data_IF_166429080642
#
_entry.id   IF_166429080642
#
_cell.length_a   1.000
_cell.length_b   1.000
_cell.length_c   1.000
_cell.angle_alpha   90.00
_cell.angle_beta   90.00
_cell.angle_gamma   90.00
#
_symmetry.space_group_name_H-M   'P 1'
#
loop_
_entity.id
_entity.type
_entity.pdbx_description
1 polymer ?
#
# COMPACT_ATOMS: atom_id res chain seq x y z
N UNK A 1 -11.77 12.23 -5.75
CA UNK A 1 -13.01 11.44 -5.94
C UNK A 1 -12.96 11.78 -6.89
N UNK A 2 -13.85 12.81 -7.09
CA UNK A 2 -14.05 13.57 -8.84
C UNK A 2 -13.37 12.31 -10.21
N UNK A 3 -11.92 12.12 -9.91
CA UNK A 3 -11.08 11.72 -10.73
C UNK A 3 -11.43 10.16 -11.01
N UNK A 4 -11.76 9.33 -9.61
CA UNK A 4 -11.96 8.04 -9.62
C UNK A 4 -13.59 7.75 -10.35
N UNK A 5 -14.21 8.56 -10.31
CA UNK A 5 -15.93 8.71 -10.61
C UNK A 5 -15.47 8.97 -12.41
N UNK A 6 -14.67 10.00 -12.63
CA UNK A 6 -14.33 10.46 -14.27
C UNK A 6 -13.55 9.40 -15.03
N UNK A 7 -12.64 8.80 -14.51
CA UNK A 7 -12.11 7.53 -14.86
C UNK A 7 -12.37 6.23 -14.59
N UNK A 8 -13.78 6.06 -14.50
CA UNK A 8 -14.11 4.79 -14.17
C UNK A 8 -13.59 3.77 -13.53
N UNK A 9 -12.38 4.66 -12.13
CA UNK A 9 -11.71 3.79 -11.26
C UNK A 9 -12.23 2.72 -10.56
N UNK A 10 -12.08 1.04 -10.53
CA UNK A 10 -12.84 0.44 -9.55
C UNK A 10 -11.82 0.19 -8.17
N UNK A 11 -10.80 0.60 -8.64
CA UNK A 11 -9.54 0.88 -7.09
C UNK A 11 -8.41 1.53 -6.90
N UNK A 12 -8.81 2.20 -6.06
CA UNK A 12 -7.14 3.74 -5.56
C UNK A 12 -6.74 3.19 -4.34
N UNK A 13 -5.95 3.31 -4.49
CA UNK A 13 -4.66 3.81 -3.89
C UNK A 13 -4.45 5.12 -2.71
N UNK A 14 -4.49 5.52 -2.31
CA UNK A 14 -4.10 7.43 -1.90
C UNK A 14 -3.21 7.21 -0.47
N UNK A 15 -2.54 7.96 -0.45
CA UNK A 15 -1.58 8.13 0.11
C UNK A 15 -1.36 9.71 0.82
N UNK A 16 -1.47 9.26 2.35
CA UNK A 16 -1.89 10.80 2.85
C UNK A 16 -3.28 11.53 2.48
N UNK A 17 -3.99 10.71 2.87
CA UNK A 17 -5.66 11.33 2.38
C UNK A 17 -6.12 12.23 3.42
N UNK A 18 -6.29 13.66 2.65
CA UNK A 18 -6.81 14.42 3.79
C UNK A 18 -8.05 14.17 4.58
N UNK A 19 -9.40 13.52 4.30
CA UNK A 19 -9.87 13.34 4.92
C UNK A 19 -10.26 11.55 4.50
N UNK A 20 -10.86 10.75 5.92
CA UNK A 20 -11.25 9.66 5.92
C UNK A 20 -12.31 9.12 6.27
N UNK A 21 -13.31 8.67 6.12
CA UNK A 21 -14.62 8.16 6.04
C UNK A 21 -14.53 7.44 7.36
N UNK A 22 -15.35 7.53 8.51
CA UNK A 22 -15.47 6.73 9.85
C UNK A 22 -16.33 5.11 9.09
N UNK A 23 -17.21 5.18 8.21
CA UNK A 23 -18.33 4.32 8.48
C UNK A 23 -19.14 3.92 6.94
N UNK A 24 -17.63 3.80 6.44
CA UNK A 24 -17.58 3.29 4.68
C UNK A 24 -17.00 2.15 4.66
N UNK A 25 -17.44 1.01 3.74
CA UNK A 25 -16.98 -0.25 3.97
C UNK A 25 -16.05 -0.44 3.17
N UNK A 26 -16.54 0.24 1.21
CA UNK A 26 -15.38 0.38 0.27
C UNK A 26 -14.30 1.19 0.91
N UNK A 27 -14.15 1.24 2.05
CA UNK A 27 -12.62 2.65 2.75
C UNK A 27 -11.96 1.38 3.54
N UNK A 28 -10.46 1.02 3.35
CA UNK A 28 -9.53 0.93 4.19
C UNK A 28 -8.94 1.04 4.22
N UNK A 29 -8.65 2.57 5.35
CA UNK A 29 -7.20 2.86 6.18
C UNK A 29 -6.38 2.31 6.75
N UNK A 30 -5.18 2.72 6.89
CA UNK A 30 -4.50 1.94 7.98
C UNK A 30 -4.51 2.33 9.13
N UNK A 31 -3.63 2.34 9.99
CA UNK A 31 -3.81 2.31 11.33
C UNK A 31 -3.57 4.12 11.78
N UNK A 32 -2.83 4.65 11.09
CA UNK A 32 -2.07 6.11 10.84
C UNK A 32 -3.06 7.26 9.87
N UNK A 33 -3.91 6.76 9.28
CA UNK A 33 -4.58 7.46 8.06
C UNK A 33 -3.79 7.96 6.95
N UNK A 34 -2.66 7.39 6.94
CA UNK A 34 -1.80 7.50 5.65
C UNK A 34 -1.63 7.22 4.64
N UNK A 35 -2.44 5.73 4.72
CA UNK A 35 -2.73 5.15 3.47
C UNK A 35 -4.06 4.88 3.65
N UNK A 36 -5.10 4.81 2.12
CA UNK A 36 -6.47 4.21 2.33
C UNK A 36 -6.23 3.42 0.80
N UNK A 37 -7.26 2.41 0.97
CA UNK A 37 -7.57 1.57 -0.66
C UNK A 37 -9.07 2.18 -0.46
N UNK A 38 -9.26 2.54 -1.39
CA UNK A 38 -10.62 3.03 -1.91
C UNK A 38 -11.47 1.90 -3.15
N UNK A 39 -12.73 1.31 -3.02
CA UNK A 39 -13.25 0.41 -4.26
C UNK A 39 -14.56 1.20 -4.33
N UNK A 40 -14.98 0.91 -5.76
CA UNK A 40 -16.24 1.39 -6.54
C UNK A 40 -16.68 0.17 -7.25
N UNK A 41 -17.73 0.32 -8.11
CA UNK A 41 -18.54 -0.17 -9.29
C UNK A 41 -18.79 -1.60 -8.66
N UNK A 42 -19.02 -1.79 -7.13
CA UNK A 42 -19.65 -2.78 -6.52
C UNK A 42 -18.75 -4.09 -6.15
N UNK A 43 -17.35 -3.91 -5.98
CA UNK A 43 -16.04 -4.20 -5.51
C UNK A 43 -16.31 -4.20 -3.65
N UNK A 44 -16.17 -5.29 -3.22
CA UNK A 44 -15.80 -5.55 -1.77
C UNK A 44 -14.94 -5.39 -0.89
N UNK A 45 -14.55 -5.08 -0.14
CA UNK A 45 -13.37 -4.74 0.93
C UNK A 45 -13.48 -5.49 1.92
N UNK A 46 -13.03 -7.11 2.10
CA UNK A 46 -12.80 -7.88 3.06
C UNK A 46 -11.26 -8.58 3.84
N UNK A 47 -11.50 -8.67 5.14
CA UNK A 47 -10.32 -9.27 5.88
C UNK A 47 -9.51 -8.05 5.73
N UNK A 48 -9.68 -6.88 6.44
CA UNK A 48 -8.88 -5.56 6.44
C UNK A 48 -7.61 -6.02 7.58
N UNK A 49 -6.26 -6.24 6.97
CA UNK A 49 -5.36 -6.07 8.27
C UNK A 49 -4.95 -4.48 8.06
N UNK A 50 -4.45 -3.99 9.01
CA UNK A 50 -4.00 -2.14 9.40
C UNK A 50 -2.50 -2.39 9.89
N UNK A 51 -2.04 -1.92 9.65
CA UNK A 51 -0.60 -1.73 9.70
C UNK A 51 -0.38 -0.09 9.91
N UNK A 52 0.93 0.02 10.38
CA UNK A 52 1.40 1.91 10.92
C UNK A 52 2.16 1.98 9.41
N UNK A 53 1.42 3.05 8.43
CA UNK A 53 1.77 3.48 7.14
C UNK A 53 1.59 1.64 6.02
N UNK A 54 0.54 0.52 6.50
CA UNK A 54 0.06 0.28 5.35
C UNK A 54 -0.96 -0.32 5.78
N UNK A 55 -1.85 -1.08 4.58
CA UNK A 55 -3.06 -1.92 4.91
C UNK A 55 -3.35 -2.71 3.51
N UNK A 56 -4.15 -3.69 4.14
CA UNK A 56 -3.88 -5.18 3.31
C UNK A 56 -5.36 -5.49 3.47
N UNK A 57 -6.01 -5.93 2.12
CA UNK A 57 -7.12 -5.90 2.36
C UNK A 57 -7.70 -7.14 1.12
N UNK A 58 -8.34 -8.16 1.12
CA UNK A 58 -8.99 -8.78 0.14
C UNK A 58 -10.09 -8.42 -0.52
N UNK A 59 -10.14 -8.30 -2.06
CA UNK A 59 -10.43 -7.66 -3.15
C UNK A 59 -11.36 -8.98 -4.31
N UNK A 60 -12.44 -9.89 -3.87
CA UNK A 60 -12.41 -10.95 -4.70
C UNK A 60 -11.33 -11.66 -4.98
N UNK A 61 -10.89 -12.23 -5.57
CA UNK A 61 -9.48 -13.37 -5.72
C UNK A 61 -8.00 -12.92 -5.28
N UNK A 62 -8.57 -11.26 -5.41
CA UNK A 62 -6.71 -10.70 -4.97
C UNK A 62 -6.75 -10.06 -3.40
N UNK A 63 -5.73 -10.25 -3.36
CA UNK A 63 -5.34 -9.09 -1.66
C UNK A 63 -4.92 -7.45 -2.48
N UNK A 64 -4.79 -6.55 -1.89
CA UNK A 64 -4.85 -5.29 -2.69
C UNK A 64 -3.84 -5.01 -1.08
N UNK A 65 -2.75 -4.12 -1.44
CA UNK A 65 -2.35 -3.79 -0.46
C UNK A 65 -1.79 -2.44 -0.57
N UNK A 66 -2.14 -1.17 0.45
CA UNK A 66 -1.58 0.20 -0.14
C UNK A 66 -0.37 0.28 1.10
N UNK A 67 0.64 1.19 0.75
CA UNK A 67 1.57 1.44 1.49
C UNK A 67 2.15 2.93 1.25
N UNK A 68 2.63 3.53 2.08
CA UNK A 68 2.86 4.82 2.34
C UNK A 68 4.21 4.65 3.61
N UNK A 69 5.50 4.95 3.25
CA UNK A 69 6.54 5.49 3.28
C UNK A 69 6.94 7.00 3.58
N UNK A 70 6.86 7.37 4.52
CA UNK A 70 7.51 8.88 4.67
C UNK A 70 8.63 9.07 4.66
N UNK A 71 9.14 10.32 3.92
CA UNK A 71 10.47 10.54 3.40
C UNK A 71 11.42 10.81 3.99
N UNK A 72 10.89 11.09 5.05
CA UNK A 72 12.54 11.23 6.72
C UNK A 72 12.31 10.46 7.01
N UNK A 73 11.10 9.03 6.42
CA UNK A 73 11.71 7.91 7.87
C UNK A 73 13.23 7.32 7.76
N UNK A 74 14.16 6.81 8.49
CA UNK A 74 15.55 6.62 8.24
C UNK A 74 15.04 5.16 7.78
N UNK A 75 16.22 4.46 7.71
CA UNK A 75 16.71 3.19 6.71
C UNK A 75 15.93 1.74 7.45
N UNK A 76 16.22 2.19 8.85
CA UNK A 76 15.79 0.99 9.67
C UNK A 76 14.23 1.07 9.93
N UNK A 77 13.93 2.36 10.20
CA UNK A 77 12.03 2.42 10.02
C UNK A 77 11.80 1.93 8.99
N UNK A 78 12.12 2.08 7.74
CA UNK A 78 11.56 1.80 6.60
C UNK A 78 11.46 0.05 6.65
N UNK A 79 12.99 -0.26 6.49
CA UNK A 79 13.28 -2.38 6.82
C UNK A 79 12.26 -2.32 7.84
N UNK A 80 11.85 -2.23 8.94
CA UNK A 80 11.02 -2.43 9.73
C UNK A 80 9.51 -2.36 9.65
N UNK A 81 9.47 -1.44 9.38
CA UNK A 81 7.98 -1.11 8.32
C UNK A 81 7.53 -2.23 7.30
N UNK A 82 8.71 -2.32 6.18
CA UNK A 82 8.58 -3.55 5.18
C UNK A 82 8.52 -4.62 6.40
N UNK A 83 9.15 -5.49 6.81
CA UNK A 83 8.97 -6.73 7.55
C UNK A 83 7.94 -6.87 8.35
N UNK A 84 7.42 -5.93 8.80
CA UNK A 84 6.03 -5.83 9.19
C UNK A 84 4.76 -6.63 8.31
N UNK A 85 4.87 -5.54 7.36
CA UNK A 85 3.99 -5.81 6.08
C UNK A 85 4.23 -7.24 5.74
N UNK A 86 5.45 -8.03 5.79
CA UNK A 86 6.23 -9.34 5.28
C UNK A 86 5.31 -10.18 6.10
N UNK A 87 5.14 -10.15 7.02
CA UNK A 87 4.94 -10.95 8.01
C UNK A 87 3.61 -10.95 8.30
N UNK A 88 2.87 -10.00 7.90
CA UNK A 88 1.32 -9.62 7.55
C UNK A 88 0.82 -10.49 6.50
N UNK A 89 1.69 -10.25 5.54
CA UNK A 89 1.38 -11.18 4.12
C UNK A 89 1.34 -13.06 4.04
N UNK A 90 2.29 -13.20 5.05
CA UNK A 90 2.74 -14.49 5.02
C UNK A 90 1.05 -15.45 5.27
N UNK A 91 -0.01 -14.83 6.33
CA UNK A 91 -0.87 -15.29 6.23
C UNK A 91 -2.22 -15.31 5.17
N UNK A 92 -1.37 -14.99 3.62
CA UNK A 92 -2.38 -14.70 2.93
C UNK A 92 -1.48 -15.61 1.86
N UNK A 93 -2.20 -16.82 1.23
CA UNK A 93 -2.13 -17.32 -0.03
C UNK A 93 -2.31 -16.59 -1.60
N UNK A 94 -3.03 -15.63 -1.44
CA UNK A 94 -4.19 -14.76 -2.61
C UNK A 94 -2.43 -14.06 -3.66
N UNK A 95 -2.93 -14.23 -4.58
CA UNK A 95 -2.18 -13.41 -5.80
C UNK A 95 -2.22 -11.52 -5.12
N UNK A 96 -1.35 -10.83 -4.65
CA UNK A 96 -0.88 -9.64 -3.97
C UNK A 96 -0.55 -8.65 -5.03
N UNK A 97 -1.36 -7.92 -4.89
CA UNK A 97 -0.87 -6.29 -5.40
C UNK A 97 -0.56 -5.29 -4.59
N UNK A 98 0.64 -3.99 -4.59
CA UNK A 98 1.09 -3.76 -3.58
C UNK A 98 0.98 -2.28 -4.54
N UNK A 99 0.65 -1.48 -3.80
CA UNK A 99 0.37 0.14 -4.36
C UNK A 99 0.92 1.14 -3.18
N UNK A 100 1.63 2.13 -3.77
CA UNK A 100 1.68 2.75 -2.41
C UNK A 100 3.47 4.52 -3.08
N UNK A 101 3.10 5.19 -2.25
CA UNK A 101 4.37 5.97 -2.25
C UNK A 101 5.39 5.54 -1.22
N UNK A 102 6.66 4.95 -2.15
CA UNK A 102 7.72 4.52 -0.96
C UNK A 102 8.72 5.65 -0.87
N UNK A 103 8.35 6.78 -1.52
CA UNK A 103 9.52 7.34 -1.62
C UNK A 103 11.16 7.12 -1.66
N UNK A 104 11.03 6.49 -2.34
CA UNK A 104 12.48 5.44 -3.00
C UNK A 104 12.63 5.72 -4.05
N UNK A 105 13.87 6.19 -4.55
CA UNK A 105 14.72 6.07 -5.94
C UNK A 105 15.56 4.69 -6.27
N UNK A 106 14.82 4.03 -7.69
CA UNK A 106 15.11 2.89 -8.11
C UNK A 106 15.46 2.98 -9.50
N UNK A 107 15.96 2.32 -10.62
CA UNK A 107 15.80 2.06 -11.48
C UNK A 107 15.21 1.05 -12.30
N UNK A 108 14.40 0.39 -11.26
CA UNK A 108 13.53 -1.20 -11.38
C UNK A 108 12.13 -0.35 -11.89
N UNK A 109 11.87 0.64 -10.95
CA UNK A 109 10.72 1.45 -11.23
C UNK A 109 10.53 3.08 -12.05
N UNK A 110 12.01 3.47 -12.91
CA UNK A 110 12.09 3.92 -13.64
C UNK A 110 12.96 5.24 -13.20
N UNK A 111 13.43 5.32 -11.70
CA UNK A 111 14.29 6.31 -11.50
C UNK A 111 15.61 6.57 -11.87
N UNK A 112 16.49 7.79 -12.46
CA UNK A 112 17.61 7.90 -13.16
C UNK A 112 18.93 7.19 -12.64
N UNK A 113 18.44 7.18 -10.85
CA UNK A 113 19.72 7.10 -9.83
C UNK A 113 18.72 6.18 -8.72
N UNK A 114 19.33 5.35 -8.19
CA UNK A 114 19.55 4.63 -7.02
C UNK A 114 19.20 5.62 -5.48
N UNK A 115 18.91 5.08 -4.66
CA UNK A 115 18.86 5.73 -3.37
C UNK A 115 18.82 4.38 -2.37
N UNK A 116 19.13 4.64 -1.15
CA UNK A 116 19.40 3.81 0.05
C UNK A 116 18.54 3.22 0.17
N UNK A 117 16.78 3.99 0.25
CA UNK A 117 15.93 3.17 0.41
C UNK A 117 15.40 2.67 -0.89
N UNK A 118 15.77 2.57 -2.25
CA UNK A 118 15.18 2.23 -3.06
C UNK A 118 16.08 1.14 -3.20
N UNK A 119 17.39 0.66 -2.96
CA UNK A 119 18.03 -0.53 -2.73
C UNK A 119 17.75 -1.34 -1.60
N UNK A 120 16.84 -1.03 -0.61
CA UNK A 120 16.47 -1.78 0.39
C UNK A 120 15.01 -2.22 -0.36
N UNK A 121 14.01 -1.55 -0.57
CA UNK A 121 13.22 -2.22 -1.41
C UNK A 121 13.81 -3.40 -2.55
N UNK A 122 14.60 -3.17 -3.24
CA UNK A 122 14.89 -4.19 -4.28
C UNK A 122 15.50 -5.42 -4.14
N UNK A 123 16.10 -5.03 -2.64
CA UNK A 123 17.20 -6.32 -2.57
C UNK A 123 16.25 -7.41 -1.29
N UNK A 124 15.65 -6.40 -0.40
CA UNK A 124 15.10 -7.24 0.58
C UNK A 124 13.47 -7.97 0.32
N UNK A 125 12.77 -7.31 -0.80
CA UNK A 125 11.70 -7.34 -0.76
C UNK A 125 11.09 -7.28 -2.54
N UNK A 126 11.31 -7.26 -3.38
CA UNK A 126 10.56 -7.28 -4.63
C UNK A 126 11.35 -8.51 -5.20
N UNK A 127 12.54 -9.30 -4.73
CA UNK A 127 12.43 -10.19 -5.04
C UNK A 127 12.54 -11.54 -4.10
N UNK A 128 12.02 -11.23 -2.61
CA UNK A 128 11.63 -12.05 -1.88
C UNK A 128 10.04 -12.74 -1.74
N UNK A 129 9.43 -11.85 -2.16
CA UNK A 129 7.64 -12.40 -2.17
C UNK A 129 7.26 -13.23 -3.61
#
# INVERSE_FOLDING_TARGET
MQHIAEWAVNVAVVSEPYWIPTNRENWAPDRLGLVAIIVSGGLQLEKKVKGDGYVITKCGEILLVGIYCPPNATAATLEASLDRLCADLQRFTLPTLIYGDFNAKSPAWGSRVSNVRGDIIVLEWATAL
#
